data_IF_643525697837
#
_entry.id   IF_643525697837
#
_cell.length_a   1.000
_cell.length_b   1.000
_cell.length_c   1.000
_cell.angle_alpha   90.00
_cell.angle_beta   90.00
_cell.angle_gamma   90.00
#
_symmetry.space_group_name_H-M   'P 1'
#
loop_
_entity.id
_entity.type
_entity.pdbx_description
1 polymer ?
#
# COMPACT_ATOMS: atom_id res chain seq x y z
N UNK A 1 7.58 15.62 21.12
CA UNK A 1 7.66 14.69 20.41
C UNK A 1 6.58 13.12 21.04
N UNK A 2 6.05 12.47 19.99
CA UNK A 2 5.49 11.39 20.57
C UNK A 2 6.35 10.40 21.22
N UNK A 3 5.09 9.29 21.54
CA UNK A 3 5.87 7.83 22.60
C UNK A 3 5.71 6.95 21.76
N UNK A 4 6.83 5.72 21.35
CA UNK A 4 6.58 5.20 19.94
C UNK A 4 5.64 4.14 20.70
N UNK A 5 5.25 3.64 20.11
CA UNK A 5 4.07 2.23 20.40
C UNK A 5 2.74 2.69 21.45
N UNK A 6 2.68 3.77 21.69
CA UNK A 6 1.61 3.57 22.98
C UNK A 6 0.39 4.05 22.52
N UNK A 7 -0.69 3.61 23.35
CA UNK A 7 -2.12 3.22 23.18
C UNK A 7 -2.73 3.41 24.24
N UNK A 8 -4.21 3.69 24.38
CA UNK A 8 -4.86 4.01 25.91
C UNK A 8 -4.42 5.67 26.51
N UNK A 9 -4.22 5.62 27.80
CA UNK A 9 -4.32 6.63 28.17
C UNK A 9 -2.99 7.27 27.64
N UNK A 10 -1.92 6.48 27.84
CA UNK A 10 -0.29 6.98 27.23
C UNK A 10 -0.20 7.69 25.97
N UNK A 11 -1.56 7.51 25.51
CA UNK A 11 -1.73 7.75 23.80
C UNK A 11 -2.14 8.95 23.79
N UNK A 12 -3.81 8.85 24.39
CA UNK A 12 -4.27 10.07 25.05
C UNK A 12 -3.65 11.41 25.46
N UNK A 13 -2.47 11.00 26.54
CA UNK A 13 -1.56 11.78 27.28
C UNK A 13 -0.84 12.73 26.13
N UNK A 14 -0.40 12.42 25.21
CA UNK A 14 0.26 12.76 23.74
C UNK A 14 -0.67 13.91 23.15
N UNK A 15 -1.92 13.76 23.41
CA UNK A 15 -2.85 14.77 22.76
C UNK A 15 -2.67 16.36 22.75
N UNK A 16 -2.88 16.70 24.19
CA UNK A 16 -2.22 18.33 24.44
C UNK A 16 -1.11 18.64 23.40
N UNK A 17 0.16 18.22 23.26
CA UNK A 17 1.53 18.60 22.81
C UNK A 17 1.10 18.40 21.11
N UNK A 18 -0.10 17.58 20.05
CA UNK A 18 -0.44 17.43 19.16
C UNK A 18 -1.25 18.66 18.47
N UNK A 19 -2.23 19.02 19.10
CA UNK A 19 -3.31 19.59 19.14
C UNK A 19 -2.65 21.30 19.24
N UNK A 20 -1.29 21.48 20.01
CA UNK A 20 -0.96 23.05 19.99
C UNK A 20 0.03 22.73 18.76
N UNK A 21 0.84 21.78 18.03
CA UNK A 21 1.48 21.98 17.21
C UNK A 21 0.16 21.92 15.96
N UNK A 22 -0.93 21.56 15.57
CA UNK A 22 -2.13 22.19 15.02
C UNK A 22 -2.22 23.21 15.12
N UNK A 23 -2.30 24.00 16.40
CA UNK A 23 -3.52 25.39 16.53
C UNK A 23 -2.11 26.27 15.77
N UNK A 24 -0.57 26.40 16.18
CA UNK A 24 0.30 26.25 15.59
C UNK A 24 0.64 26.37 13.38
N UNK A 25 -0.17 25.33 13.29
CA UNK A 25 -0.60 25.29 11.73
C UNK A 25 0.47 24.04 11.29
N UNK A 26 0.97 23.32 12.13
CA UNK A 26 1.55 22.31 11.96
C UNK A 26 0.83 20.99 11.53
N UNK A 27 1.31 19.64 10.99
CA UNK A 27 0.74 18.72 10.38
C UNK A 27 1.57 17.32 11.30
N UNK A 28 0.11 16.55 11.81
CA UNK A 28 0.21 15.35 12.60
C UNK A 28 0.35 14.05 11.99
N UNK A 29 1.38 13.28 11.64
CA UNK A 29 2.12 12.25 10.77
C UNK A 29 2.02 10.87 11.77
N UNK A 30 1.28 10.22 11.99
CA UNK A 30 1.73 8.82 13.16
C UNK A 30 1.32 7.48 12.56
N UNK A 31 2.43 7.11 13.26
CA UNK A 31 2.07 5.20 12.84
C UNK A 31 1.27 4.84 14.09
N UNK A 32 0.36 4.11 13.75
CA UNK A 32 -1.51 4.32 14.59
C UNK A 32 -1.61 2.11 14.88
N UNK A 33 -1.56 2.14 16.36
CA UNK A 33 -2.34 0.91 16.33
C UNK A 33 -3.81 0.62 16.13
N UNK A 34 -4.22 -0.20 15.70
CA UNK A 34 -5.85 -0.30 15.88
C UNK A 34 -6.16 0.48 17.57
N UNK A 35 -7.67 1.11 17.46
CA UNK A 35 -8.29 1.93 18.48
C UNK A 35 -7.65 3.24 18.70
N UNK A 36 -6.73 3.80 17.98
CA UNK A 36 -6.17 5.26 18.24
C UNK A 36 -7.25 6.28 18.22
N UNK A 37 -8.31 5.77 17.18
CA UNK A 37 -9.16 7.02 16.53
C UNK A 37 -10.30 7.81 17.91
N UNK A 38 -10.52 6.82 19.02
CA UNK A 38 -10.86 7.97 19.94
C UNK A 38 -10.34 8.46 20.59
N UNK A 39 -8.75 8.63 20.67
CA UNK A 39 -8.10 9.23 21.50
C UNK A 39 -7.23 10.07 20.28
N UNK A 40 -6.83 9.97 19.75
CA UNK A 40 -5.79 11.53 18.88
C UNK A 40 -6.10 11.54 17.46
N UNK A 41 -7.33 10.68 16.68
CA UNK A 41 -7.92 11.05 15.51
C UNK A 41 -8.03 11.99 15.20
N UNK A 42 -8.80 12.44 15.98
CA UNK A 42 -8.87 14.49 15.46
C UNK A 42 -7.88 15.41 15.34
N UNK A 43 -6.74 14.76 15.90
CA UNK A 43 -5.56 15.73 15.52
C UNK A 43 -4.01 14.87 15.12
N UNK A 44 -5.01 14.04 14.03
CA UNK A 44 -3.71 13.07 13.14
C UNK A 44 -4.20 14.03 11.79
N UNK A 45 -3.19 14.22 10.62
CA UNK A 45 -3.48 14.97 9.31
C UNK A 45 -2.95 13.51 8.26
N UNK A 46 -2.33 12.58 8.77
CA UNK A 46 -2.19 11.34 8.03
C UNK A 46 -1.77 10.22 9.47
N UNK A 47 -2.69 9.05 8.89
CA UNK A 47 -2.92 8.10 9.82
C UNK A 47 -2.02 6.98 9.14
N UNK A 48 -0.83 6.75 9.75
CA UNK A 48 0.02 5.25 9.10
C UNK A 48 -0.71 4.35 9.94
N UNK A 49 -1.00 3.32 9.21
CA UNK A 49 -1.79 1.80 9.92
C UNK A 49 -1.61 0.37 9.28
N UNK A 50 -1.22 -0.42 9.96
CA UNK A 50 0.00 -1.63 9.65
C UNK A 50 -1.34 -2.20 8.67
N UNK A 51 -0.39 -2.62 7.49
CA UNK A 51 -1.22 -3.44 6.24
C UNK A 51 -1.63 -4.89 6.77
N UNK A 52 -2.75 -5.92 6.50
CA UNK A 52 -2.91 -7.13 6.78
C UNK A 52 -1.95 -8.01 5.82
N UNK A 53 -1.10 -7.66 5.25
CA UNK A 53 -0.46 -8.20 4.44
C UNK A 53 0.80 -8.64 5.16
N UNK A 54 1.22 -7.79 5.71
CA UNK A 54 2.31 -8.00 6.25
C UNK A 54 2.40 -9.20 6.66
N UNK A 55 2.29 -9.45 8.05
CA UNK A 55 2.39 -10.88 8.96
C UNK A 55 2.84 -12.15 7.92
N UNK A 56 1.59 -12.59 7.15
CA UNK A 56 1.88 -13.59 6.73
C UNK A 56 3.14 -13.96 5.70
N UNK A 57 3.31 -12.89 4.76
CA UNK A 57 4.72 -12.98 3.75
C UNK A 57 5.91 -12.55 4.62
N UNK A 58 5.85 -12.38 5.37
CA UNK A 58 6.62 -12.08 6.47
C UNK A 58 7.34 -13.22 7.25
N UNK A 59 6.39 -13.90 7.76
CA UNK A 59 6.46 -14.89 8.45
C UNK A 59 6.53 -16.21 7.78
N UNK A 60 7.14 -16.30 6.63
CA UNK A 60 6.76 -17.22 5.43
C UNK A 60 8.31 -17.27 5.23
N UNK A 61 8.49 -15.89 4.76
CA UNK A 61 10.09 -15.06 4.10
C UNK A 61 11.15 -15.24 5.73
N UNK A 62 10.82 -15.73 6.63
CA UNK A 62 11.09 -15.85 8.40
C UNK A 62 11.66 -17.04 8.53
N UNK A 63 10.86 -18.20 8.03
CA UNK A 63 10.92 -19.64 7.72
C UNK A 63 11.78 -20.56 6.99
N UNK A 64 11.63 -19.41 5.55
CA UNK A 64 12.01 -20.02 4.64
C UNK A 64 13.65 -19.82 4.30
N UNK A 65 14.33 -20.99 4.03
CA UNK A 65 15.86 -21.00 4.01
C UNK A 65 16.43 -21.50 2.37
N UNK A 66 15.11 -21.47 1.83
CA UNK A 66 15.77 -20.97 0.08
C UNK A 66 14.65 -20.69 -0.67
N UNK A 67 14.93 -19.86 -1.86
CA UNK A 67 13.25 -19.12 -2.63
C UNK A 67 12.68 -20.48 -2.67
N UNK A 68 12.65 -22.09 -3.18
CA UNK A 68 11.90 -22.60 -3.31
C UNK A 68 11.43 -22.78 -2.00
N UNK A 69 11.52 -23.17 -0.71
CA UNK A 69 11.31 -23.09 0.40
C UNK A 69 10.41 -22.17 0.63
N UNK A 70 10.59 -20.65 0.20
CA UNK A 70 9.52 -19.59 0.21
C UNK A 70 8.41 -19.80 -0.72
N UNK A 71 8.35 -19.99 -1.68
CA UNK A 71 7.30 -20.18 -2.93
C UNK A 71 6.72 -21.51 -2.44
N UNK A 72 7.04 -22.79 -2.09
CA UNK A 72 6.47 -23.69 -1.51
C UNK A 72 5.15 -23.03 -0.35
N UNK A 73 5.78 -22.09 0.79
CA UNK A 73 4.88 -21.87 1.79
C UNK A 73 3.85 -21.30 1.32
N UNK A 74 4.32 -19.68 0.43
CA UNK A 74 3.62 -18.67 0.05
C UNK A 74 2.72 -19.57 -0.91
N UNK A 75 2.87 -20.43 -1.90
CA UNK A 75 1.53 -21.19 -2.61
C UNK A 75 0.56 -21.78 -1.37
N UNK A 76 0.78 -22.07 -0.28
CA UNK A 76 0.00 -22.63 1.37
C UNK A 76 -0.94 -21.61 1.42
N UNK A 77 -0.79 -19.90 1.22
CA UNK A 77 -1.24 -19.01 2.48
C UNK A 77 -2.31 -18.37 1.39
N UNK A 78 -3.45 -18.74 1.57
CA UNK A 78 -4.87 -18.13 0.86
C UNK A 78 -5.31 -17.24 1.57
N UNK A 79 -5.38 -16.22 0.09
CA UNK A 79 -5.51 -14.83 -0.06
C UNK A 79 -4.20 -13.87 -0.01
N UNK A 80 -2.97 -14.70 -0.21
CA UNK A 80 -2.24 -13.76 -0.05
C UNK A 80 -1.72 -12.76 -1.46
N UNK A 81 -2.51 -13.05 -2.19
CA UNK A 81 -2.70 -12.25 -3.41
C UNK A 81 -3.85 -11.09 -3.36
N UNK A 82 -4.92 -11.45 -2.58
CA UNK A 82 -5.81 -10.73 -1.81
C UNK A 82 -6.23 -10.02 -1.14
N UNK A 83 -4.67 -9.14 -0.63
CA UNK A 83 -4.76 -8.65 0.71
C UNK A 83 -5.68 -7.38 0.50
N UNK A 84 -6.26 -6.45 -0.55
CA UNK A 84 -7.05 -5.83 -0.85
C UNK A 84 -8.01 -6.24 0.04
N UNK A 85 -8.53 -7.39 -0.48
CA UNK A 85 -10.10 -7.56 0.29
C UNK A 85 -10.07 -7.67 1.44
N UNK A 86 -8.79 -8.18 2.15
CA UNK A 86 -8.65 -8.36 4.03
C UNK A 86 -9.16 -6.76 4.18
N UNK A 87 -8.36 -5.10 3.70
CA UNK A 87 -8.98 -4.08 4.42
C UNK A 87 -10.54 -3.31 4.03
N UNK A 88 -10.80 -4.34 2.47
CA UNK A 88 -12.46 -3.89 2.46
C UNK A 88 -14.00 -4.64 2.90
N UNK A 89 -12.82 -6.09 3.73
CA UNK A 89 -13.72 -6.74 4.58
C UNK A 89 -13.16 -7.42 5.64
N UNK A 90 -13.00 -6.80 6.65
CA UNK A 90 -11.69 -7.17 8.12
C UNK A 90 -12.16 -8.49 8.81
N UNK A 91 -13.69 -8.60 8.58
CA UNK A 91 -13.73 -9.60 9.45
C UNK A 91 -13.90 -10.74 9.57
N UNK A 92 -13.32 -11.48 8.14
CA UNK A 92 -12.76 -12.72 7.04
C UNK A 92 -11.24 -12.81 7.83
N UNK A 93 -10.69 -12.13 8.11
CA UNK A 93 -9.18 -12.27 8.22
C UNK A 93 -8.28 -11.98 10.18
N UNK A 94 -7.91 -12.87 10.43
CA UNK A 94 -7.60 -12.63 11.51
C UNK A 94 -5.86 -12.12 12.06
N UNK A 95 -5.83 -10.61 12.06
CA UNK A 95 -4.79 -9.95 11.89
C UNK A 95 -4.43 -9.16 13.48
N UNK A 96 -3.32 -9.45 13.73
CA UNK A 96 -2.74 -8.66 15.61
C UNK A 96 -2.95 -7.30 15.38
N UNK A 97 -4.45 -7.13 16.29
CA UNK A 97 -5.31 -6.06 16.48
C UNK A 97 -5.68 -5.10 15.29
N UNK A 98 -6.15 -5.54 14.60
CA UNK A 98 -7.21 -5.44 13.39
C UNK A 98 -7.17 -3.83 13.76
N UNK A 99 -7.09 -2.51 12.27
CA UNK A 99 -7.89 -1.44 12.59
C UNK A 99 -9.24 -1.54 11.60
N UNK A 100 -10.61 -1.51 12.22
CA UNK A 100 -10.92 -1.10 11.13
C UNK A 100 -10.76 -0.12 10.34
N UNK A 101 -10.26 -0.92 9.18
CA UNK A 101 -9.73 -0.14 8.27
C UNK A 101 -11.02 0.85 7.70
N UNK A 102 -12.05 0.50 6.85
CA UNK A 102 -13.54 1.25 6.80
C UNK A 102 -13.74 2.35 7.53
N UNK A 103 -14.00 1.89 8.96
CA UNK A 103 -14.45 3.10 9.86
C UNK A 103 -13.05 3.98 10.05
N UNK A 104 -11.98 3.83 10.13
CA UNK A 104 -10.94 4.50 10.14
C UNK A 104 -10.64 5.53 8.60
N UNK A 105 -11.22 4.75 7.46
CA UNK A 105 -10.25 5.39 6.24
C UNK A 105 -11.54 6.17 5.70
N UNK A 106 -12.63 6.64 6.15
CA UNK A 106 -13.97 7.10 6.28
C UNK A 106 -13.69 8.28 7.04
N UNK A 107 -13.56 7.73 8.60
CA UNK A 107 -13.65 9.04 10.02
C UNK A 107 -12.40 9.90 9.35
N UNK A 108 -11.02 9.17 8.74
CA UNK A 108 -10.33 10.03 8.33
C UNK A 108 -10.60 11.38 6.77
N UNK A 109 -11.02 10.56 6.06
CA UNK A 109 -11.04 11.10 4.79
C UNK A 109 -12.71 12.36 4.74
N UNK A 110 -13.54 12.20 5.92
CA UNK A 110 -14.62 13.17 6.44
C UNK A 110 -14.12 14.51 6.81
N UNK A 111 -12.93 14.65 7.15
CA UNK A 111 -11.94 15.54 7.80
C UNK A 111 -10.94 16.17 6.56
N UNK A 112 -11.19 15.57 5.73
CA UNK A 112 -10.18 15.91 5.13
C UNK A 112 -8.35 15.42 5.21
N UNK A 113 -8.42 14.39 6.09
CA UNK A 113 -6.78 13.81 6.50
C UNK A 113 -6.79 12.35 5.44
N UNK A 114 -5.15 12.25 5.81
CA UNK A 114 -5.66 11.14 4.66
C UNK A 114 -4.99 9.26 5.64
N UNK A 115 -4.86 8.59 4.92
CA UNK A 115 -4.30 6.81 5.40
C UNK A 115 -3.67 6.60 4.92
N UNK A 116 -2.71 5.85 5.16
CA UNK A 116 -1.38 5.64 4.88
C UNK A 116 -1.37 4.17 5.22
N UNK A 117 -0.84 2.84 4.51
CA UNK A 117 -0.76 1.45 5.16
C UNK A 117 1.16 1.78 5.49
N UNK A 118 1.10 1.16 6.04
CA UNK A 118 2.53 0.55 6.90
C UNK A 118 3.00 -1.34 6.01
N UNK A 119 4.02 -1.54 5.78
CA UNK A 119 4.39 -2.70 5.76
C UNK A 119 3.36 -3.63 5.36
N UNK A 120 3.11 -3.66 4.18
CA UNK A 120 2.77 -3.58 2.71
C UNK A 120 3.11 -4.96 2.31
N UNK A 121 3.25 -6.02 2.51
CA UNK A 121 4.41 -7.06 2.77
C UNK A 121 5.91 -6.74 2.97
N UNK A 122 6.94 -7.18 3.08
CA UNK A 122 8.06 -6.81 3.45
C UNK A 122 8.31 -6.43 2.26
N UNK A 123 9.32 -5.61 2.45
CA UNK A 123 10.15 -4.95 1.21
C UNK A 123 11.13 -5.58 0.50
N UNK A 124 11.73 -6.14 1.30
CA UNK A 124 13.28 -7.59 1.50
C UNK A 124 12.88 -8.54 1.78
N UNK A 125 13.86 -9.79 1.40
CA UNK A 125 13.62 -10.62 1.54
C UNK A 125 13.68 -12.04 0.33
N UNK A 126 12.84 -12.40 0.39
CA UNK A 126 11.99 -12.96 -0.98
C UNK A 126 10.81 -12.50 -1.17
N UNK A 127 10.51 -11.44 -2.31
CA UNK A 127 10.05 -10.93 -2.83
C UNK A 127 8.54 -11.39 -3.59
N UNK A 128 7.38 -11.56 -3.75
CA UNK A 128 6.49 -11.51 -4.61
C UNK A 128 6.27 -10.76 -5.43
N UNK A 129 6.38 -10.21 -6.50
CA UNK A 129 6.18 -9.19 -7.51
C UNK A 129 5.30 -8.76 -7.53
N UNK A 130 4.07 -9.38 -7.84
CA UNK A 130 2.46 -9.06 -8.13
C UNK A 130 2.23 -8.84 -7.31
N UNK A 131 2.30 -8.84 -6.14
CA UNK A 131 1.54 -8.52 -4.52
C UNK A 131 2.03 -7.23 -4.54
N UNK A 132 3.61 -7.04 -4.53
CA UNK A 132 4.09 -5.23 -4.52
C UNK A 132 3.91 -4.93 -5.60
N UNK A 133 3.06 -4.79 -6.61
CA UNK A 133 2.63 -4.29 -7.91
C UNK A 133 0.73 -3.94 -7.69
N UNK A 134 0.27 -5.11 -6.87
CA UNK A 134 -1.46 -4.93 -6.62
C UNK A 134 -1.59 -3.75 -5.57
N UNK A 135 -0.75 -3.37 -4.32
CA UNK A 135 -0.75 -2.93 -3.43
C UNK A 135 -0.70 -1.63 -3.82
N UNK A 136 0.41 -1.40 -4.65
CA UNK A 136 0.52 0.32 -4.58
C UNK A 136 -0.17 0.79 -6.19
N UNK A 137 -0.83 -0.54 -6.68
CA UNK A 137 -1.39 0.46 -8.03
C UNK A 137 -2.88 0.37 -7.76
N UNK A 138 -3.48 -1.32 -8.10
CA UNK A 138 -5.16 -1.33 -8.07
C UNK A 138 -5.64 -1.36 -5.95
N UNK A 139 -5.08 -2.11 -5.75
CA UNK A 139 -5.27 -1.94 -4.16
C UNK A 139 -5.29 -0.95 -3.33
N UNK A 140 -4.07 -0.20 -3.63
CA UNK A 140 -4.46 1.22 -3.01
C UNK A 140 -5.69 1.88 -2.92
N UNK A 141 -5.86 2.37 -4.79
CA UNK A 141 -6.92 2.63 -4.98
C UNK A 141 -8.13 2.03 -4.53
N UNK A 142 -8.73 0.91 -4.70
CA UNK A 142 -10.10 0.39 -4.34
C UNK A 142 -10.12 0.12 -3.08
N UNK A 143 -8.91 -0.24 -1.45
CA UNK A 143 -8.88 -0.18 -0.61
C UNK A 143 -9.34 1.30 0.02
N UNK A 144 -9.65 2.48 -0.95
CA UNK A 144 -9.10 4.06 -0.72
C UNK A 144 -8.35 4.36 0.29
N UNK A 145 -7.21 3.83 0.28
CA UNK A 145 -6.07 4.42 0.74
C UNK A 145 -5.44 5.08 0.01
N UNK A 146 -4.64 6.30 0.82
CA UNK A 146 -3.39 7.60 0.05
C UNK A 146 -2.06 6.91 0.12
N UNK A 147 -1.81 6.12 0.35
CA UNK A 147 -0.38 5.65 0.04
C UNK A 147 0.02 4.73 1.19
N UNK A 148 1.18 4.42 0.88
CA UNK A 148 2.20 3.29 1.64
C UNK A 148 3.16 3.53 2.24
N UNK A 149 3.61 3.29 3.38
CA UNK A 149 5.03 3.61 3.63
C UNK A 149 5.66 2.25 4.12
N UNK A 150 7.18 1.73 3.39
CA UNK A 150 7.87 0.80 3.98
C UNK A 150 8.56 0.83 5.09
N UNK A 151 9.17 -0.03 5.74
CA UNK A 151 10.11 0.09 6.77
C UNK A 151 11.01 0.78 6.58
N UNK A 152 12.07 0.37 5.34
CA UNK A 152 13.16 1.15 4.86
C UNK A 152 13.35 0.61 3.52
N UNK A 153 14.15 1.99 3.20
CA UNK A 153 14.43 2.43 1.70
C UNK A 153 15.59 0.98 1.77
N UNK A 154 16.35 1.38 2.49
CA UNK A 154 17.80 0.38 2.88
C UNK A 154 17.77 0.09 4.30
N UNK A 155 18.22 -1.57 4.24
CA UNK A 155 18.67 -1.86 6.35
C UNK A 155 20.15 -2.22 6.46
N UNK A 156 19.81 -1.92 7.81
CA UNK A 156 21.70 -2.27 8.52
C UNK A 156 21.63 -3.89 8.92
N UNK A 157 20.78 -4.12 9.37
CA UNK A 157 20.92 -5.45 10.21
C UNK A 157 21.26 -6.49 9.14
N UNK A 158 22.17 -7.58 9.86
CA UNK A 158 22.19 -9.21 9.31
C UNK A 158 21.10 -9.77 9.71
N UNK A 159 21.09 -11.03 9.38
CA UNK A 159 20.14 -12.23 10.00
C UNK A 159 21.51 -13.31 10.46
N UNK A 160 20.77 -13.94 11.63
CA UNK A 160 21.86 -14.90 12.14
C UNK A 160 22.45 -15.95 11.39
N UNK A 161 21.62 -16.64 10.35
CA UNK A 161 21.66 -17.66 9.86
C UNK A 161 21.87 -17.80 8.48
N UNK A 162 23.07 -16.26 7.77
CA UNK A 162 23.87 -15.81 6.68
C UNK A 162 25.44 -16.40 6.76
N UNK A 163 25.78 -17.07 6.85
CA UNK A 163 27.57 -17.23 6.43
C UNK A 163 27.53 -16.06 5.05
N UNK A 164 28.89 -15.95 5.57
CA UNK A 164 28.69 -14.81 4.10
C UNK A 164 30.60 -14.56 2.95
N UNK A 165 29.75 -14.07 2.44
CA UNK A 165 30.69 -13.94 1.12
C UNK A 165 31.45 -12.49 1.32
N UNK A 166 31.77 -11.55 0.59
CA UNK A 166 32.96 -10.48 0.71
C UNK A 166 31.67 -9.26 0.79
N UNK A 167 30.51 -9.05 1.39
CA UNK A 167 29.16 -8.44 1.57
C UNK A 167 28.46 -8.81 2.61
N UNK A 168 28.72 -8.76 3.99
CA UNK A 168 27.93 -9.27 4.95
C UNK A 168 26.07 -8.39 5.16
N UNK A 169 25.63 -8.27 4.53
CA UNK A 169 24.30 -7.86 4.44
C UNK A 169 22.96 -8.58 4.13
N UNK A 170 22.19 -8.13 5.20
CA UNK A 170 20.38 -8.61 5.38
C UNK A 170 19.62 -7.91 3.91
N UNK A 171 19.30 -8.67 3.04
CA UNK A 171 17.88 -7.85 2.52
C UNK A 171 16.74 -7.74 3.07
N UNK A 172 16.55 -8.34 4.38
CA UNK A 172 15.10 -8.94 4.71
C UNK A 172 14.25 -7.88 5.18
N UNK A 173 14.95 -6.39 5.34
CA UNK A 173 14.25 -5.62 5.50
C UNK A 173 14.46 -4.30 4.45
N UNK A 174 15.16 -4.78 3.75
CA UNK A 174 15.57 -3.61 2.57
C UNK A 174 14.84 -4.07 1.44
N UNK A 175 14.50 -2.59 0.97
CA UNK A 175 13.74 -2.31 -0.26
C UNK A 175 14.71 -2.67 -1.64
N UNK A 176 15.66 -1.74 -1.28
CA UNK A 176 16.89 -1.87 -2.67
C UNK A 176 18.28 -2.84 -1.79
N UNK A 177 19.01 -2.89 -2.54
CA UNK A 177 20.44 -4.16 -2.28
C UNK A 177 21.25 -2.15 -2.59
N UNK A 178 22.20 -2.40 -1.08
CA UNK A 178 23.15 -1.78 -1.34
C UNK A 178 24.39 -1.98 -2.00
N UNK A 179 24.89 -0.95 -3.08
CA UNK A 179 25.95 -1.20 -3.82
C UNK A 179 27.58 -0.33 -3.47
N UNK A 180 28.21 -0.67 -3.61
CA UNK A 180 29.82 0.56 -3.32
C UNK A 180 29.23 1.58 -3.84
N UNK A 181 28.99 1.63 -4.83
CA UNK A 181 28.68 3.23 -5.55
C UNK A 181 27.14 3.45 -5.29
N UNK A 182 26.05 2.60 -5.48
CA UNK A 182 24.86 2.83 -6.14
C UNK A 182 23.56 1.87 -5.39
N UNK A 183 22.69 2.42 -4.89
CA UNK A 183 21.85 1.34 -4.57
C UNK A 183 21.56 0.24 -5.52
N UNK A 184 21.49 -0.45 -5.59
CA UNK A 184 20.86 -1.78 -7.02
C UNK A 184 19.07 -2.08 -6.77
N UNK A 185 18.35 -1.82 -7.58
CA UNK A 185 16.85 -2.43 -7.76
C UNK A 185 16.95 -3.83 -7.45
N UNK A 186 15.77 -4.22 -6.66
CA UNK A 186 15.13 -5.41 -5.87
C UNK A 186 13.89 -5.88 -7.11
N UNK A 187 13.62 -6.85 -7.76
CA UNK A 187 12.50 -7.09 -8.15
C UNK A 187 11.27 -6.43 -7.74
N UNK A 188 11.31 -6.64 -6.03
CA UNK A 188 9.84 -6.09 -5.20
C UNK A 188 10.12 -4.02 -5.27
N UNK A 189 11.42 -4.06 -5.59
CA UNK A 189 11.02 -1.96 -6.13
C UNK A 189 10.72 -2.26 -7.58
N UNK A 190 10.96 -2.70 -8.38
CA UNK A 190 10.71 -2.62 -9.89
C UNK A 190 9.18 -3.09 -9.75
N UNK A 191 8.29 -3.82 -9.10
CA UNK A 191 7.25 -4.04 -8.98
C UNK A 191 6.28 -3.38 -8.01
N UNK A 192 7.01 -2.44 -7.35
CA UNK A 192 6.50 -1.37 -6.12
C UNK A 192 6.46 0.29 -7.40
N UNK A 193 7.35 0.32 -8.04
CA UNK A 193 7.22 1.55 -9.33
C UNK A 193 6.41 0.95 -10.80
N UNK A 194 6.30 -0.17 -11.11
CA UNK A 194 5.30 -0.65 -11.88
C UNK A 194 3.50 -0.60 -11.07
N UNK A 195 3.96 -1.06 -10.01
CA UNK A 195 2.15 -0.34 -9.07
C UNK A 195 2.07 0.98 -9.51
N UNK A 196 3.34 1.70 -8.83
CA UNK A 196 2.77 3.08 -8.93
C UNK A 196 2.62 3.95 -10.42
N UNK A 197 3.10 3.21 -11.37
CA UNK A 197 2.80 3.81 -12.94
C UNK A 197 1.43 3.20 -12.99
N UNK A 198 0.77 2.01 -12.35
CA UNK A 198 -0.46 1.97 -12.92
C UNK A 198 -1.71 2.61 -12.33
N UNK A 199 -1.04 3.59 -10.94
CA UNK A 199 -1.75 4.34 -10.54
C UNK A 199 -1.88 5.75 -11.49
N UNK A 200 -1.07 5.96 -12.15
CA UNK A 200 -0.42 7.15 -12.94
C UNK A 200 -1.66 6.63 -14.23
N UNK A 201 -1.53 5.35 -14.99
CA UNK A 201 -2.64 5.54 -15.85
C UNK A 201 -4.06 5.36 -15.26
N UNK A 202 -4.21 4.72 -14.27
CA UNK A 202 -5.70 5.39 -13.73
C UNK A 202 -6.08 6.62 -13.59
N UNK A 203 -4.90 7.50 -12.88
CA UNK A 203 -5.49 8.83 -12.97
C UNK A 203 -5.97 9.76 -14.32
N UNK A 204 -5.11 9.32 -14.86
CA UNK A 204 -5.05 9.42 -16.28
C UNK A 204 -6.44 9.31 -17.14
N UNK A 205 -6.76 8.04 -16.99
CA UNK A 205 -8.27 7.64 -17.11
C UNK A 205 -8.77 8.63 -16.24
N UNK A 206 -8.61 8.76 -15.52
CA UNK A 206 -10.13 9.19 -14.68
C UNK A 206 -10.29 10.50 -14.67
N UNK A 207 -8.97 11.46 -15.36
CA UNK A 207 -9.30 12.80 -15.79
C UNK A 207 -9.52 12.84 -17.28
N UNK A 208 -9.49 11.90 -17.86
CA UNK A 208 -9.80 11.57 -19.31
C UNK A 208 -11.68 11.52 -19.52
N UNK A 209 -12.09 10.52 -18.65
CA UNK A 209 -13.83 10.42 -18.26
C UNK A 209 -14.05 11.78 -17.57
N UNK A 210 -13.41 12.14 -17.04
CA UNK A 210 -14.30 13.81 -15.99
C UNK A 210 -14.31 14.64 -17.33
N UNK A 211 -13.09 14.96 -18.61
CA UNK A 211 -12.69 15.80 -19.70
C UNK A 211 -14.56 15.51 -20.49
N UNK A 212 -14.27 14.61 -20.39
CA UNK A 212 -15.59 13.88 -21.66
C UNK A 212 -16.41 14.23 -21.29
N UNK A 213 -16.93 13.56 -20.06
CA UNK A 213 -18.46 14.41 -19.22
C UNK A 213 -18.60 16.13 -19.32
N UNK A 214 -17.19 16.59 -19.46
CA UNK A 214 -17.57 18.66 -19.05
C UNK A 214 -17.85 18.74 -20.93
N UNK A 215 -17.14 18.08 -21.36
CA UNK A 215 -17.28 18.35 -23.04
C UNK A 215 -18.88 18.12 -23.39
N UNK A 216 -19.48 17.08 -22.73
CA UNK A 216 -20.65 16.59 -23.57
C UNK A 216 -20.58 15.36 -24.11
N UNK A 217 -18.87 14.85 -24.44
CA UNK A 217 -18.18 13.70 -25.94
C UNK A 217 -18.42 12.22 -24.71
N UNK A 218 -18.50 11.80 -26.03
CA UNK A 218 -18.66 10.28 -25.77
C UNK A 218 -19.18 9.68 -24.36
N UNK A 219 -20.04 9.88 -23.89
CA UNK A 219 -21.12 10.01 -22.83
C UNK A 219 -21.19 8.64 -22.27
N UNK A 220 -21.98 7.59 -23.48
CA UNK A 220 -21.67 6.37 -23.39
C UNK A 220 -20.56 5.80 -22.65
N UNK A 221 -19.61 5.87 -23.21
CA UNK A 221 -18.23 5.25 -23.37
C UNK A 221 -17.59 5.59 -21.90
N UNK A 222 -17.97 7.09 -21.46
CA UNK A 222 -17.55 7.76 -20.10
C UNK A 222 -18.34 6.58 -18.96
N UNK A 223 -19.66 6.67 -18.87
CA UNK A 223 -20.39 5.64 -17.78
C UNK A 223 -19.78 4.21 -18.09
N UNK A 224 -19.68 3.81 -19.10
CA UNK A 224 -19.26 2.23 -19.00
C UNK A 224 -17.88 2.20 -18.68
N UNK A 225 -17.27 2.99 -19.18
CA UNK A 225 -15.69 3.01 -18.84
C UNK A 225 -15.44 3.62 -16.79
N UNK A 226 -16.63 4.33 -16.18
CA UNK A 226 -16.72 4.72 -15.09
C UNK A 226 -17.65 3.01 -14.51
N UNK A 227 -18.56 2.54 -14.85
CA UNK A 227 -18.86 1.43 -14.27
C UNK A 227 -17.60 -0.17 -14.25
N UNK A 228 -16.98 -0.13 -15.33
CA UNK A 228 -15.65 -1.03 -15.33
C UNK A 228 -15.04 -0.89 -14.46
N UNK A 229 -14.52 0.97 -13.96
CA UNK A 229 -13.62 0.69 -12.78
C UNK A 229 -14.57 0.47 -11.04
N UNK A 230 -15.41 0.85 -11.66
CA UNK A 230 -16.37 0.05 -10.20
C UNK A 230 -16.31 -1.26 -9.88
N UNK A 231 -16.26 -2.14 -10.75
CA UNK A 231 -16.59 -3.55 -11.19
C UNK A 231 -15.59 -4.17 -11.49
N UNK A 232 -14.54 -3.82 -11.23
CA UNK A 232 -13.22 -4.33 -11.97
C UNK A 232 -12.40 -5.23 -10.55
N UNK A 233 -12.85 -6.56 -10.50
CA UNK A 233 -11.88 -7.49 -9.35
C UNK A 233 -10.64 -7.08 -9.09
N UNK A 234 -10.55 -7.19 -7.38
CA UNK A 234 -9.48 -6.97 -7.19
C UNK A 234 -8.41 -7.76 -6.84
N UNK A 235 -8.41 -9.18 -7.56
CA UNK A 235 -7.80 -10.26 -8.41
C UNK A 235 -7.36 -10.03 -10.03
N UNK A 236 -7.85 -9.03 -10.34
CA UNK A 236 -7.15 -9.26 -11.92
C UNK A 236 -6.00 -9.25 -12.36
N UNK A 237 -5.74 -9.34 -13.19
CA UNK A 237 -4.48 -9.30 -14.25
C UNK A 237 -4.12 -8.21 -14.23
N UNK A 238 -3.01 -8.02 -13.63
CA UNK A 238 -2.36 -6.63 -13.71
C UNK A 238 -2.18 -5.63 -15.01
N UNK A 239 -1.34 -6.80 -15.70
CA UNK A 239 -0.83 -6.28 -16.91
C UNK A 239 -2.72 -6.19 -17.78
N UNK A 240 -3.39 -6.41 -18.41
CA UNK A 240 -4.80 -6.83 -18.50
C UNK A 240 -5.54 -5.43 -17.78
N UNK A 241 -5.41 -5.29 -16.86
CA UNK A 241 -5.84 -4.15 -15.93
C UNK A 241 -5.28 -3.12 -16.27
N UNK A 242 -4.05 -2.62 -16.91
CA UNK A 242 -2.80 -1.64 -17.74
C UNK A 242 -3.82 -1.29 -18.85
N UNK A 243 -3.53 -2.42 -19.95
CA UNK A 243 -3.92 -2.30 -21.40
C UNK A 243 -5.31 -1.93 -21.10
N UNK A 244 -6.45 -1.94 -20.38
CA UNK A 244 -7.50 -2.03 -20.43
C UNK A 244 -8.07 -0.24 -19.94
N UNK A 245 -6.63 0.07 -19.19
CA UNK A 245 -7.11 1.37 -19.06
C UNK A 245 -6.48 2.71 -20.15
N UNK A 246 -5.07 1.95 -20.41
CA UNK A 246 -4.74 2.89 -22.05
C UNK A 246 -6.03 2.77 -23.24
N UNK A 247 -6.45 1.50 -23.47
CA UNK A 247 -7.37 1.56 -24.73
C UNK A 247 -8.46 1.82 -24.23
N UNK A 248 -9.31 2.18 -23.24
CA UNK A 248 -9.83 3.18 -22.74
C UNK A 248 -9.59 4.62 -22.84
N UNK A 249 -8.11 4.97 -22.02
CA UNK A 249 -7.90 6.01 -22.31
C UNK A 249 -8.28 6.78 -23.60
N UNK A 250 -7.38 5.82 -24.86
CA UNK A 250 -7.12 6.45 -25.81
C UNK A 250 -8.16 7.06 -26.90
N UNK A 251 -9.33 5.99 -26.91
CA UNK A 251 -10.78 5.83 -26.85
C UNK A 251 -11.65 6.96 -26.20
N UNK A 252 -11.45 7.67 -24.95
CA UNK A 252 -12.06 8.77 -24.70
C UNK A 252 -11.04 9.98 -25.08
N UNK A 253 -10.35 9.80 -25.47
CA UNK A 253 -8.98 11.40 -26.32
C UNK A 253 -9.10 11.14 -27.43
N UNK A 254 -10.15 10.29 -28.58
CA UNK A 254 -9.76 9.99 -29.60
C UNK A 254 -8.67 9.82 -30.53
N UNK A 255 -8.12 9.33 -29.35
CA UNK A 255 -6.53 8.81 -29.99
C UNK A 255 -6.50 7.42 -30.78
N UNK A 256 -5.20 7.22 -31.59
CA UNK A 256 -5.27 6.16 -32.21
C UNK A 256 -4.32 4.86 -31.79
N UNK A 257 -4.74 3.83 -31.64
CA UNK A 257 -4.47 2.72 -30.75
C UNK A 257 -3.18 2.10 -31.39
N UNK A 258 -2.21 2.31 -30.55
CA UNK A 258 -0.80 1.90 -30.99
C UNK A 258 -0.50 0.65 -31.20
#
# INVERSE_FOLDING_TARGET
>A
MGSDEATGEKLTAQRPTWAAIHKGGGKVFISNYGGFMPHVGDVVDLAIITHPSGNPIDTANTKSTSPDAFLAEVATLSGVTDCVDWILEPATHNTFNPPDYPTVIGKMHERGAKVFTYMDSLAGGYGIPEVQRRLRGLGLWKAKLDGTMTWSYHHFMVPPHLEAGPLHWSNFHSFVLRGAEAPFDTLSWEAYREGYDDARYLATLQHAIAACRAAGEHPELAAETEKWLETVPTDVDLDTWRRQMIARTEKLLGLKPQ
#
